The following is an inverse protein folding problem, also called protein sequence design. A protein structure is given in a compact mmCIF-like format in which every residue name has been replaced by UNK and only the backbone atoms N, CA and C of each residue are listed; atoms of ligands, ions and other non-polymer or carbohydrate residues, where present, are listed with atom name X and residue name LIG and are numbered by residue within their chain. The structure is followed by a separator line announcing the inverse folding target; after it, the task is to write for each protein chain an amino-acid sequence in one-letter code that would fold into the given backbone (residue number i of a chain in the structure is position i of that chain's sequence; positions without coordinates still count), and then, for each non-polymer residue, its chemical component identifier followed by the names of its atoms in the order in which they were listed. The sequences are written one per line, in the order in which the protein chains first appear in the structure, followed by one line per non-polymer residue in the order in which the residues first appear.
data_IF_103263701674
#
_entry.id   IF_103263701674
#
_cell.length_a   1.000
_cell.length_b   1.000
_cell.length_c   1.000
_cell.angle_alpha   90.00
_cell.angle_beta   90.00
_cell.angle_gamma   90.00
#
_symmetry.space_group_name_H-M   'P 1'
#
loop_
_entity.id
_entity.type
_entity.pdbx_description
1 polymer ?
#
# COMPACT_ATOMS: atom_id res chain seq x y z
N UNK A 1 6.77 -25.76 -11.96
CA UNK A 1 5.83 -25.07 -11.32
C UNK A 1 4.79 -25.71 -11.03
N UNK A 2 4.43 -25.92 -9.22
CA UNK A 2 3.82 -26.50 -8.35
C UNK A 2 2.03 -26.10 -9.25
N UNK A 3 0.91 -27.10 -9.55
CA UNK A 3 0.09 -27.14 -10.09
C UNK A 3 -0.79 -26.04 -9.47
N UNK A 4 -0.63 -26.06 -7.75
CA UNK A 4 -1.29 -25.07 -7.06
C UNK A 4 -0.64 -23.44 -7.53
N UNK A 5 0.11 -23.80 -7.67
CA UNK A 5 1.22 -22.18 -7.47
C UNK A 5 0.49 -21.54 -9.39
N UNK A 6 0.45 -22.43 -10.21
CA UNK A 6 0.23 -22.42 -11.77
C UNK A 6 -1.44 -21.48 -11.64
N UNK A 7 -2.36 -21.85 -10.76
CA UNK A 7 -3.82 -21.57 -10.36
C UNK A 7 -3.95 -20.66 -10.14
N UNK A 8 -2.91 -20.17 -8.80
CA UNK A 8 -2.86 -18.58 -8.26
C UNK A 8 -2.79 -17.92 -9.36
N UNK A 9 -1.96 -17.94 -10.37
CA UNK A 9 -1.11 -16.91 -11.33
C UNK A 9 -1.87 -16.80 -12.16
N UNK A 10 -2.99 -17.88 -12.86
CA UNK A 10 -4.22 -17.96 -13.91
C UNK A 10 -5.23 -17.19 -13.08
N UNK A 11 -5.80 -17.48 -12.10
CA UNK A 11 -6.55 -16.52 -11.29
C UNK A 11 -6.47 -15.02 -11.01
N UNK A 12 -5.22 -14.65 -10.60
CA UNK A 12 -4.88 -13.12 -10.60
C UNK A 12 -4.85 -12.56 -12.15
N UNK A 13 -4.28 -13.32 -13.65
CA UNK A 13 -4.04 -12.83 -14.45
C UNK A 13 -5.33 -12.83 -15.29
N UNK A 14 -7.23 -13.70 -14.65
CA UNK A 14 -8.12 -13.41 -15.29
C UNK A 14 -8.85 -12.13 -14.29
N UNK A 15 -8.18 -11.29 -13.60
CA UNK A 15 -8.83 -10.66 -13.15
C UNK A 15 -8.23 -8.90 -13.95
N UNK A 16 -9.45 -8.01 -14.07
CA UNK A 16 -9.24 -6.38 -15.00
C UNK A 16 -8.07 -6.17 -13.47
N UNK A 17 -6.79 -5.16 -14.30
CA UNK A 17 -5.71 -4.50 -13.54
C UNK A 17 -6.89 -3.72 -12.60
N UNK A 18 -7.87 -2.84 -13.07
CA UNK A 18 -8.77 -1.77 -12.55
C UNK A 18 -9.05 -2.26 -10.97
N UNK A 19 -9.86 -3.63 -11.10
CA UNK A 19 -10.61 -3.75 -10.08
C UNK A 19 -9.22 -4.17 -8.44
N UNK A 20 -7.99 -5.03 -9.31
CA UNK A 20 -7.20 -4.81 -8.59
C UNK A 20 -6.66 -3.88 -7.83
N UNK A 21 -6.75 -2.86 -8.88
CA UNK A 21 -6.12 -1.44 -8.11
C UNK A 21 -6.92 -0.97 -7.57
N UNK A 22 -8.00 -0.98 -7.59
CA UNK A 22 -9.59 -0.70 -6.81
C UNK A 22 -9.70 -1.01 -5.43
N UNK A 23 -9.12 -2.37 -5.27
CA UNK A 23 -9.54 -3.04 -4.29
C UNK A 23 -8.41 -2.30 -3.22
N UNK A 24 -7.02 -2.38 -3.80
CA UNK A 24 -6.33 -1.40 -2.77
C UNK A 24 -6.20 -0.44 -2.35
N UNK A 25 -6.83 0.71 -3.14
CA UNK A 25 -7.20 1.93 -2.95
C UNK A 25 -8.61 2.01 -1.94
N UNK A 26 -9.50 0.95 -2.26
CA UNK A 26 -10.52 0.73 -1.23
C UNK A 26 -10.27 0.08 0.07
N UNK A 27 -9.13 -0.55 0.46
CA UNK A 27 -8.88 -1.12 1.37
C UNK A 27 -7.64 0.08 2.34
N UNK A 28 -7.64 1.13 2.19
CA UNK A 28 -6.48 1.96 2.45
C UNK A 28 -5.01 1.99 2.28
N UNK A 29 -4.69 1.05 1.17
CA UNK A 29 -3.61 0.96 0.71
C UNK A 29 -3.58 2.10 -0.92
N UNK A 30 -3.17 3.38 -0.72
CA UNK A 30 -3.04 4.20 -1.64
C UNK A 30 -1.72 4.74 -2.08
N UNK A 31 -1.89 4.33 -3.13
CA UNK A 31 0.27 5.27 -3.85
C UNK A 31 0.21 6.49 -3.76
N UNK A 32 -0.88 7.32 -3.70
CA UNK A 32 -0.63 8.86 -3.63
C UNK A 32 -0.07 9.03 -2.29
N UNK A 33 1.18 9.41 -2.33
CA UNK A 33 2.12 10.01 -1.06
C UNK A 33 1.40 11.09 -0.14
N UNK A 34 0.81 12.01 -1.08
CA UNK A 34 0.30 13.10 -0.95
C UNK A 34 -1.01 13.41 0.07
N UNK A 35 -1.96 12.22 0.11
CA UNK A 35 -2.46 11.62 0.78
C UNK A 35 -4.31 12.10 -0.28
N UNK A 36 -4.01 12.87 -1.59
CA UNK A 36 -5.16 12.93 -2.70
C UNK A 36 -6.16 11.44 -2.76
N UNK A 37 -5.56 10.71 -2.55
CA UNK A 37 -6.50 9.31 -2.91
C UNK A 37 -7.28 9.39 -1.13
N UNK A 38 -7.50 9.54 -0.38
CA UNK A 38 -8.22 9.33 1.08
C UNK A 38 -9.21 8.89 0.80
N UNK A 39 -9.91 9.98 -0.05
CA UNK A 39 -11.78 9.77 -0.39
C UNK A 39 -11.98 8.48 -1.10
N UNK A 40 -11.06 7.51 -1.56
CA UNK A 40 -11.38 6.65 -2.08
C UNK A 40 -11.23 5.34 -1.00
N UNK A 41 -10.56 5.40 -0.13
CA UNK A 41 -10.86 4.67 1.42
C UNK A 41 -12.81 4.20 2.04
N UNK A 42 -12.76 3.43 1.53
CA UNK A 42 -14.00 2.79 2.01
C UNK A 42 -14.98 3.30 3.15
N UNK A 43 -13.85 3.01 4.20
CA UNK A 43 -14.17 3.72 5.39
C UNK A 43 -14.76 4.60 5.85
N UNK A 44 -13.63 5.60 4.81
CA UNK A 44 -14.20 7.48 5.05
C UNK A 44 -15.54 7.59 4.46
N UNK A 45 -16.01 6.60 3.11
CA UNK A 45 -17.19 6.99 2.67
C UNK A 45 -18.33 7.50 3.64
N UNK A 46 -19.33 8.44 3.27
CA UNK A 46 -20.56 8.90 4.39
C UNK A 46 -21.05 7.70 4.97
N UNK A 47 -21.53 6.70 3.90
CA UNK A 47 -22.00 5.34 4.00
C UNK A 47 -21.15 4.67 4.85
N UNK A 48 -19.55 5.01 4.79
CA UNK A 48 -18.63 4.40 5.84
C UNK A 48 -19.27 4.25 7.00
N UNK A 49 -18.15 3.16 8.02
CA UNK A 49 -17.74 3.20 9.16
C UNK A 49 -17.09 4.15 9.67
N UNK A 50 -16.48 4.72 9.16
CA UNK A 50 -15.85 6.03 10.03
C UNK A 50 -16.00 7.11 8.61
N UNK A 51 -16.68 7.83 8.78
CA UNK A 51 -17.23 8.95 7.45
C UNK A 51 -15.81 10.67 7.72
N UNK A 52 -15.76 10.67 9.09
CA UNK A 52 -14.73 11.60 9.87
C UNK A 52 -13.26 11.10 9.42
N UNK A 53 -12.95 9.78 9.04
CA UNK A 53 -11.76 9.31 9.20
C UNK A 53 -10.64 10.04 7.92
N UNK A 54 -10.93 10.41 7.11
CA UNK A 54 -10.35 10.93 6.26
C UNK A 54 -9.57 12.75 7.15
N UNK A 55 -10.18 12.75 7.78
CA UNK A 55 -10.23 14.59 8.39
C UNK A 55 -9.69 14.25 9.61
N UNK A 56 -9.61 13.06 10.30
CA UNK A 56 -9.05 12.70 11.27
C UNK A 56 -7.15 12.21 10.98
N UNK A 57 -7.22 11.69 9.48
CA UNK A 57 -6.32 11.34 9.19
C UNK A 57 -4.97 12.47 8.99
N UNK A 58 -5.87 13.47 8.17
CA UNK A 58 -5.21 14.47 8.10
C UNK A 58 -4.48 15.21 9.00
N UNK A 59 -5.48 15.51 10.09
CA UNK A 59 -5.20 16.17 11.24
C UNK A 59 -3.71 15.46 11.88
N UNK A 60 -3.78 13.97 11.97
CA UNK A 60 -2.69 13.36 12.67
C UNK A 60 -1.41 13.68 11.82
N UNK A 61 -1.57 13.56 10.22
CA UNK A 61 -0.18 13.95 9.05
C UNK A 61 0.27 15.42 9.46
N UNK A 62 -0.88 16.10 9.69
CA UNK A 62 -0.35 17.60 10.33
C UNK A 62 0.43 17.50 11.34
N UNK A 63 -0.11 17.22 13.04
CA UNK A 63 0.72 16.70 13.57
C UNK A 63 1.99 15.84 13.94
N UNK A 64 2.35 14.96 13.24
CA UNK A 64 3.21 14.28 12.95
C UNK A 64 4.23 15.06 11.79
N UNK A 65 3.85 16.10 11.11
CA UNK A 65 4.68 16.89 10.26
C UNK A 65 5.63 18.29 10.94
N UNK A 66 4.78 18.30 12.01
CA UNK A 66 4.80 19.52 12.87
C UNK A 66 6.12 18.26 14.20
N UNK A 67 6.12 17.22 14.55
CA UNK A 67 7.13 16.34 15.74
C UNK A 67 8.30 16.19 14.68
N UNK A 68 9.39 16.06 15.60
CA UNK A 68 10.69 15.00 15.30
C UNK A 68 10.46 14.21 15.02
N UNK A 69 9.81 13.38 15.28
CA UNK A 69 8.96 12.01 14.75
C UNK A 69 9.02 11.43 13.35
N UNK A 70 9.00 12.81 12.31
CA UNK A 70 8.68 12.60 11.03
C UNK A 70 10.53 12.42 10.84
N UNK A 71 11.28 12.88 11.38
CA UNK A 71 12.71 12.33 11.03
C UNK A 71 12.88 11.59 11.52
N UNK A 72 13.05 10.62 12.46
CA UNK A 72 12.91 9.24 12.72
C UNK A 72 12.27 8.05 12.04
N UNK A 73 11.33 8.51 11.37
CA UNK A 73 11.00 7.69 10.33
C UNK A 73 11.35 7.64 8.81
N UNK A 74 12.18 8.99 8.54
CA UNK A 74 13.23 9.00 7.44
C UNK A 74 14.18 8.26 7.83
N UNK A 75 15.00 8.51 8.61
CA UNK A 75 16.28 7.76 8.94
C UNK A 75 15.83 6.20 9.05
N UNK A 76 14.47 5.50 9.11
CA UNK A 76 14.46 4.06 9.19
C UNK A 76 13.91 3.76 7.92
N UNK A 77 13.56 4.66 7.10
CA UNK A 77 13.52 4.57 5.55
C UNK A 77 14.76 4.20 4.91
N UNK A 78 15.62 4.76 5.50
CA UNK A 78 16.94 4.77 5.00
C UNK A 78 18.16 3.62 5.07
N UNK A 79 17.78 3.24 6.63
CA UNK A 79 18.02 2.02 6.95
C UNK A 79 17.24 0.58 6.00
N UNK A 80 16.31 0.89 5.52
CA UNK A 80 15.51 -0.15 5.13
C UNK A 80 16.79 -0.80 3.72
N UNK A 81 17.21 -2.24 4.16
CA UNK A 81 18.18 -2.76 3.30
C UNK A 81 17.32 -3.57 2.33
N UNK A 82 16.76 -2.85 0.90
CA UNK A 82 16.19 -3.73 0.01
C UNK A 82 16.82 -5.03 -0.37
N UNK A 83 18.21 -5.38 -0.50
CA UNK A 83 19.12 -6.16 -1.11
C UNK A 83 19.49 -7.26 -0.40
N UNK A 84 18.81 -6.87 1.37
CA UNK A 84 18.48 -8.49 2.27
C UNK A 84 17.33 -9.05 2.02
N UNK A 85 16.14 -8.99 0.58
CA UNK A 85 15.63 -9.99 0.35
C UNK A 85 16.51 -11.27 -0.54
N UNK A 86 17.67 -11.17 -0.56
CA UNK A 86 18.56 -12.43 -1.17
C UNK A 86 18.72 -13.12 -0.44
N UNK A 87 18.62 -12.87 1.19
CA UNK A 87 19.24 -13.52 1.85
C UNK A 87 18.34 -14.26 2.73
N UNK A 88 16.79 -14.09 2.74
CA UNK A 88 15.59 -14.75 3.33
C UNK A 88 15.41 -16.04 2.24
N UNK A 89 15.91 -16.28 1.33
CA UNK A 89 15.85 -17.46 0.02
C UNK A 89 14.50 -16.86 -0.80
N UNK A 90 14.10 -15.83 -0.81
CA UNK A 90 12.97 -15.68 -1.90
C UNK A 90 13.60 -14.53 -2.68
N UNK A 91 14.16 -15.01 -4.48
CA UNK A 91 14.54 -14.72 -5.10
C UNK A 91 13.25 -13.44 -5.55
N UNK A 92 13.38 -12.76 -5.67
CA UNK A 92 12.06 -11.57 -6.30
C UNK A 92 12.40 -11.80 -7.92
N UNK A 93 11.12 -12.32 -8.33
CA UNK A 93 11.74 -12.79 -9.82
C UNK A 93 11.96 -11.50 -10.87
N UNK A 94 12.56 -11.41 -11.72
CA UNK A 94 12.68 -9.98 -12.49
C UNK A 94 11.58 -9.79 -13.27
N UNK A 95 10.09 -10.41 -13.33
CA UNK A 95 9.07 -10.84 -13.61
C UNK A 95 8.24 -9.34 -13.86
N UNK A 96 8.51 -8.38 -13.18
CA UNK A 96 8.21 -6.61 -13.18
C UNK A 96 9.32 -5.13 -14.09
N UNK A 97 10.43 -6.20 -15.01
CA UNK A 97 10.81 -5.24 -15.80
C UNK A 97 9.90 -4.95 -16.60
N UNK A 98 9.06 -3.96 -17.01
CA UNK A 98 8.25 -3.35 -17.90
C UNK A 98 8.45 -1.74 -17.65
#
# INVERSE_FOLDING_TARGET
MDVNLQRIVDAWDSLPKELITRSFKVCGISNAVDGSEGDLIHCFKPEGSCPEGRRLLANEHSKLSASSAVSDLVDLVEEIDLDQDDVNGYVSDESLEL
#
